data_IF_890539489714
#
_entry.id   IF_890539489714
#
_cell.length_a   1.000
_cell.length_b   1.000
_cell.length_c   1.000
_cell.angle_alpha   90.00
_cell.angle_beta   90.00
_cell.angle_gamma   90.00
#
_symmetry.space_group_name_H-M   'P 1'
#
loop_
_entity.id
_entity.type
_entity.pdbx_description
1 polymer ?
#
# COMPACT_ATOMS: atom_id res chain seq x y z
N UNK A 1 -3.32 -13.67 15.87
CA UNK A 1 -2.12 -13.67 16.05
C UNK A 1 -1.85 -11.67 16.65
N UNK A 2 -1.12 -11.46 18.15
CA UNK A 2 -1.26 -10.18 18.22
C UNK A 2 -0.34 -9.34 16.77
N UNK A 3 0.43 -9.57 16.33
CA UNK A 3 1.02 -9.09 15.15
C UNK A 3 0.37 -8.43 13.91
N UNK A 4 -0.37 -9.82 13.48
CA UNK A 4 -1.34 -9.97 12.47
C UNK A 4 -2.91 -8.89 12.66
N UNK A 5 -2.91 -8.38 14.52
CA UNK A 5 -3.84 -7.59 14.11
C UNK A 5 -3.41 -6.36 14.75
N UNK A 6 -2.07 -5.82 14.92
CA UNK A 6 -1.63 -4.16 14.87
C UNK A 6 -1.27 -4.24 13.33
N UNK A 7 -0.97 -4.76 12.86
CA UNK A 7 -0.82 -4.43 11.21
C UNK A 7 -2.06 -4.23 10.50
N UNK A 8 -3.27 -4.59 10.75
CA UNK A 8 -4.06 -4.61 10.43
C UNK A 8 -5.07 -2.98 11.03
N UNK A 9 -4.43 -2.69 12.16
CA UNK A 9 -4.85 -1.95 13.00
C UNK A 9 -3.94 -0.29 12.21
N UNK A 10 -3.04 -0.58 11.70
CA UNK A 10 -1.67 0.24 11.09
C UNK A 10 -1.26 0.43 12.36
N UNK A 11 -1.01 0.00 13.31
CA UNK A 11 0.30 -0.08 15.00
C UNK A 11 1.07 -0.85 15.01
N UNK A 12 1.58 -1.38 14.07
CA UNK A 12 2.79 -2.55 13.82
C UNK A 12 4.40 -1.78 13.67
N UNK A 13 4.95 -1.66 14.97
CA UNK A 13 6.19 -0.77 15.46
C UNK A 13 7.30 -1.13 13.92
N UNK A 14 7.16 -2.34 13.75
CA UNK A 14 8.12 -2.99 12.45
C UNK A 14 7.41 -2.63 10.93
N UNK A 15 6.53 -2.25 10.84
CA UNK A 15 5.66 -2.10 9.41
C UNK A 15 5.56 -0.52 9.49
N UNK A 16 5.73 -0.04 7.96
CA UNK A 16 5.44 1.14 7.69
C UNK A 16 4.32 1.27 6.35
N UNK A 17 3.28 2.09 6.30
CA UNK A 17 2.79 2.28 5.17
C UNK A 17 2.85 3.87 4.60
N UNK A 18 3.62 4.00 2.86
CA UNK A 18 3.14 4.81 2.64
C UNK A 18 2.50 4.97 1.66
N UNK A 19 1.14 5.97 1.62
CA UNK A 19 0.46 5.66 0.17
C UNK A 19 0.04 7.06 0.21
N UNK A 20 -1.83 7.32 -0.70
CA UNK A 20 -2.43 8.34 -0.60
C UNK A 20 -2.73 9.31 0.16
N UNK A 21 -2.99 9.05 1.41
CA UNK A 21 -3.72 9.63 2.16
C UNK A 21 -3.82 9.75 3.67
N UNK A 22 -2.70 8.90 4.12
CA UNK A 22 -1.54 8.90 5.30
C UNK A 22 -0.46 8.24 5.10
N UNK A 23 0.65 8.96 5.55
CA UNK A 23 1.76 7.90 6.49
C UNK A 23 0.99 7.08 8.07
N UNK A 24 0.94 6.10 7.71
CA UNK A 24 0.62 5.56 8.81
C UNK A 24 1.54 4.03 9.26
N UNK A 25 1.93 4.28 10.80
CA UNK A 25 3.04 3.75 11.22
C UNK A 25 4.13 4.19 11.16
N UNK A 26 4.73 5.54 11.08
CA UNK A 26 5.60 6.46 11.01
C UNK A 26 5.46 7.31 12.46
N UNK A 27 5.69 6.74 13.30
CA UNK A 27 6.02 7.80 14.65
C UNK A 27 6.68 9.60 14.37
N UNK A 28 6.45 9.50 15.46
CA UNK A 28 7.09 11.09 15.40
C UNK A 28 7.90 11.36 15.06
N UNK A 29 9.11 10.54 15.62
CA UNK A 29 10.43 10.59 15.63
C UNK A 29 11.10 10.60 13.95
N UNK A 30 10.36 9.95 12.94
CA UNK A 30 10.46 10.22 11.35
C UNK A 30 9.79 11.80 11.33
N UNK A 31 8.67 11.98 11.56
CA UNK A 31 8.45 13.55 10.95
C UNK A 31 9.08 14.50 11.80
N UNK A 32 10.15 14.04 13.33
CA UNK A 32 10.10 15.41 13.84
C UNK A 32 11.72 15.55 12.92
N UNK A 33 12.00 15.35 11.63
CA UNK A 33 13.12 15.13 10.83
C UNK A 33 12.34 16.53 9.58
N UNK A 34 10.95 16.27 9.01
CA UNK A 34 10.59 16.81 8.42
C UNK A 34 10.22 18.19 8.50
N UNK A 35 11.14 19.53 8.31
CA UNK A 35 10.88 20.46 8.16
C UNK A 35 9.12 21.22 8.26
N UNK A 36 9.05 22.27 8.90
CA UNK A 36 7.46 22.53 9.23
C UNK A 36 6.96 23.21 8.19
N UNK A 37 7.57 23.27 6.79
CA UNK A 37 7.00 23.03 5.91
C UNK A 37 6.41 21.90 4.90
N UNK A 38 6.91 20.94 5.01
CA UNK A 38 6.25 19.75 4.98
C UNK A 38 4.64 19.68 5.14
N UNK A 39 4.28 19.87 6.68
CA UNK A 39 3.65 19.84 7.24
C UNK A 39 2.17 20.24 6.63
N UNK A 40 2.94 21.76 6.52
CA UNK A 40 1.43 22.65 5.73
C UNK A 40 1.23 21.73 3.92
N UNK A 41 1.74 21.25 3.57
CA UNK A 41 1.71 20.81 2.32
C UNK A 41 0.90 19.37 2.40
N UNK A 42 0.87 18.70 3.42
CA UNK A 42 0.06 17.46 4.11
C UNK A 42 -2.03 17.89 3.96
N UNK A 43 -1.95 19.31 4.23
CA UNK A 43 -3.28 19.08 3.93
C UNK A 43 -4.14 19.99 3.11
N UNK A 44 -2.76 19.95 1.54
CA UNK A 44 -3.45 20.15 0.52
C UNK A 44 -2.95 18.78 -0.65
N UNK A 45 -3.75 17.99 0.10
CA UNK A 45 -4.01 16.42 -0.66
C UNK A 45 -2.64 16.04 -1.47
N UNK A 46 -1.68 16.20 -0.82
CA UNK A 46 -0.04 15.24 -1.07
C UNK A 46 -0.33 14.02 -1.55
N UNK A 47 -0.94 14.34 -3.24
CA UNK A 47 -0.15 13.59 -4.83
C UNK A 47 0.78 12.98 -4.54
N UNK A 48 2.01 13.59 -4.06
CA UNK A 48 3.54 12.98 -4.84
C UNK A 48 3.97 12.60 -3.32
N UNK A 49 4.82 11.34 -3.55
CA UNK A 49 5.65 10.65 -2.73
C UNK A 49 7.41 11.52 -2.92
N UNK A 50 7.26 12.72 -1.76
CA UNK A 50 8.79 13.65 -1.60
C UNK A 50 9.74 13.02 -1.50
N UNK A 51 11.01 13.76 -1.51
CA UNK A 51 12.13 13.24 -0.69
C UNK A 51 12.78 13.00 0.59
N UNK A 52 12.23 14.23 1.00
CA UNK A 52 11.87 14.24 2.56
C UNK A 52 11.24 12.50 3.39
N UNK A 53 10.41 12.40 2.88
CA UNK A 53 9.56 11.36 2.80
C UNK A 53 10.54 10.13 2.47
N UNK A 54 11.02 9.68 1.41
CA UNK A 54 12.27 8.41 1.30
C UNK A 54 13.39 8.31 1.68
N UNK A 55 13.95 9.76 2.48
CA UNK A 55 15.06 9.76 3.00
C UNK A 55 14.48 9.61 4.18
N UNK A 56 13.57 9.36 4.89
CA UNK A 56 12.96 9.45 5.86
C UNK A 56 12.74 7.35 5.72
N UNK A 57 12.71 7.35 5.64
CA UNK A 57 12.15 5.60 5.44
C UNK A 57 13.43 4.62 5.26
N UNK A 58 14.13 5.61 4.39
CA UNK A 58 15.56 4.89 4.01
C UNK A 58 16.34 4.99 5.95
N UNK A 59 16.21 6.03 6.72
CA UNK A 59 17.00 5.66 7.81
C UNK A 59 15.97 5.19 8.49
N UNK A 60 14.75 5.08 8.77
CA UNK A 60 13.74 3.93 9.04
C UNK A 60 14.26 2.29 9.12
N UNK A 61 14.76 2.31 7.61
CA UNK A 61 14.64 1.04 7.17
C UNK A 61 16.31 0.39 7.79
N UNK A 62 17.25 1.53 8.26
CA UNK A 62 18.55 1.07 8.75
C UNK A 62 18.47 0.61 10.27
N UNK A 63 17.09 0.82 11.20
CA UNK A 63 17.35 0.41 12.54
C UNK A 63 16.93 -1.14 12.38
N UNK A 64 16.91 -1.54 13.72
CA UNK A 64 16.93 -3.34 13.91
C UNK A 64 15.79 -2.61 14.27
N UNK A 65 15.07 -4.13 13.68
CA UNK A 65 13.39 -4.45 14.40
C UNK A 65 13.04 -4.61 15.63
N UNK A 66 12.01 -3.81 16.44
CA UNK A 66 11.75 -3.89 17.53
C UNK A 66 11.32 -4.99 17.86
N UNK A 67 10.27 -6.12 17.60
CA UNK A 67 9.81 -7.04 17.60
C UNK A 67 9.33 -8.26 16.69
N UNK A 68 9.55 -7.78 15.38
CA UNK A 68 9.74 -8.55 14.04
C UNK A 68 11.19 -9.19 14.07
N UNK A 69 10.49 -10.21 12.66
CA UNK A 69 12.03 -10.46 12.10
C UNK A 69 12.65 -9.66 11.53
N UNK A 70 12.03 -8.86 10.98
CA UNK A 70 12.17 -7.99 9.81
C UNK A 70 11.45 -6.16 10.02
N UNK A 71 12.42 -5.44 9.50
CA UNK A 71 11.02 -4.22 9.49
C UNK A 71 10.90 -4.27 7.49
N UNK A 72 9.39 -4.22 7.52
CA UNK A 72 8.89 -3.80 6.43
C UNK A 72 8.29 -2.67 5.72
N UNK A 73 8.69 -2.04 4.92
CA UNK A 73 7.98 -1.02 4.30
C UNK A 73 7.36 -1.00 3.21
N UNK A 74 5.94 -0.44 3.12
CA UNK A 74 4.85 -0.28 1.46
C UNK A 74 5.01 0.64 1.00
N UNK A 75 5.20 0.79 0.08
CA UNK A 75 5.44 2.34 -0.41
C UNK A 75 3.94 1.72 -1.40
N UNK A 76 2.89 2.59 -1.22
CA UNK A 76 1.59 2.45 -2.22
C UNK A 76 1.73 3.56 -3.44
N UNK A 77 1.30 3.12 -4.66
CA UNK A 77 1.46 3.95 -5.60
C UNK A 77 2.57 4.51 -6.15
N UNK A 78 3.87 3.37 -6.20
CA UNK A 78 5.08 3.98 -6.04
C UNK A 78 5.31 4.85 -7.34
N UNK A 79 4.67 5.05 -8.38
CA UNK A 79 5.16 5.82 -9.73
C UNK A 79 4.58 7.49 -9.13
N UNK A 80 4.58 7.33 -8.16
CA UNK A 80 3.88 8.87 -7.78
C UNK A 80 5.19 9.60 -6.69
N UNK A 81 6.19 8.51 -6.64
CA UNK A 81 7.58 9.39 -6.23
C UNK A 81 8.20 10.42 -7.13
N UNK A 82 8.22 11.81 -6.64
CA UNK A 82 9.38 12.69 -7.72
C UNK A 82 10.41 12.08 -7.93
N UNK A 83 11.04 12.23 -8.70
CA UNK A 83 12.57 12.44 -9.44
C UNK A 83 13.36 12.54 -8.00
N UNK A 84 13.19 13.14 -7.32
CA UNK A 84 14.01 13.73 -6.17
C UNK A 84 13.98 12.79 -4.78
N UNK A 85 12.98 11.99 -5.03
CA UNK A 85 12.32 10.76 -3.83
C UNK A 85 12.91 9.24 -4.24
N UNK A 86 12.57 9.26 -5.57
CA UNK A 86 13.19 8.04 -6.17
C UNK A 86 14.78 7.94 -6.17
N UNK A 87 15.45 8.98 -5.99
CA UNK A 87 17.07 9.07 -6.42
C UNK A 87 17.01 8.90 -5.04
N UNK A 88 16.98 9.33 -4.00
CA UNK A 88 17.32 9.29 -2.61
C UNK A 88 16.84 7.81 -1.97
N UNK A 89 15.70 6.89 -2.77
CA UNK A 89 15.81 6.12 -2.42
C UNK A 89 16.48 4.68 -2.94
N UNK A 90 16.84 5.22 -3.76
CA UNK A 90 18.17 4.37 -4.61
C UNK A 90 18.93 3.39 -3.75
N UNK A 91 19.79 4.14 -2.63
CA UNK A 91 20.74 3.43 -1.87
C UNK A 91 20.20 2.33 -1.10
N UNK A 92 18.95 2.66 -0.50
CA UNK A 92 18.19 1.74 0.07
C UNK A 92 17.80 0.35 -0.62
N UNK A 93 17.67 0.55 -1.99
CA UNK A 93 17.30 -0.55 -2.60
C UNK A 93 18.27 -0.81 -3.48
N UNK A 94 20.03 -0.41 -3.39
CA UNK A 94 21.00 -1.38 -3.95
C UNK A 94 21.18 -2.10 -2.95
N UNK A 95 21.36 -1.64 -1.37
CA UNK A 95 21.91 -1.56 -0.11
C UNK A 95 20.68 -2.20 1.04
N UNK A 96 20.33 -2.99 0.77
CA UNK A 96 19.11 -3.06 1.82
C UNK A 96 19.26 -3.67 2.92
N UNK A 97 19.62 -2.68 4.36
CA UNK A 97 19.48 -3.26 5.70
C UNK A 97 19.31 -4.46 5.43
N UNK A 98 20.47 -5.66 6.91
CA UNK A 98 20.08 -6.64 7.02
C UNK A 98 18.69 -6.61 7.70
N UNK A 99 17.71 -7.75 7.23
CA UNK A 99 16.15 -7.43 7.96
C UNK A 99 15.42 -6.40 7.09
N UNK A 100 16.00 -5.61 6.55
CA UNK A 100 15.03 -4.47 5.93
C UNK A 100 14.10 -5.47 4.62
N UNK A 101 12.40 -4.62 4.58
CA UNK A 101 12.02 -5.29 3.22
C UNK A 101 11.01 -4.54 2.61
N UNK A 102 10.96 -4.13 1.30
CA UNK A 102 10.45 -2.74 0.61
C UNK A 102 9.50 -4.09 -0.02
N UNK A 103 7.96 -3.07 -0.70
CA UNK A 103 6.98 -3.60 -1.33
C UNK A 103 6.70 -2.39 -1.88
N UNK A 104 6.65 -2.07 -3.05
CA UNK A 104 6.06 -1.39 -4.10
C UNK A 104 5.25 -1.61 -4.68
N UNK A 105 3.75 -1.28 -4.58
CA UNK A 105 2.69 -1.41 -5.28
C UNK A 105 2.65 -0.09 -6.49
N UNK A 106 2.25 -0.75 -7.35
CA UNK A 106 2.02 0.62 -8.28
C UNK A 106 0.60 -0.75 -9.95
N UNK A 107 0.11 0.41 -9.79
CA UNK A 107 -1.39 0.28 -10.90
C UNK A 107 -0.55 -0.24 -12.50
N UNK A 108 0.06 1.12 -12.33
CA UNK A 108 0.88 1.47 -14.03
C UNK A 108 2.45 1.46 -14.02
N UNK A 109 2.84 0.33 -13.89
CA UNK A 109 4.66 -0.37 -13.53
C UNK A 109 5.16 0.45 -14.56
N UNK A 110 4.67 1.15 -15.72
CA UNK A 110 5.80 1.50 -16.90
C UNK A 110 5.93 3.11 -16.43
N UNK A 111 5.63 3.58 -15.35
CA UNK A 111 5.79 5.04 -14.91
C UNK A 111 6.58 4.88 -13.90
N UNK A 112 6.56 3.52 -13.51
CA UNK A 112 8.01 3.64 -12.33
C UNK A 112 9.53 4.22 -13.15
N UNK A 113 9.91 4.51 -12.06
CA UNK A 113 11.69 4.86 -13.01
C UNK A 113 12.07 3.68 -13.25
N UNK A 114 12.64 3.39 -14.67
CA UNK A 114 13.79 1.94 -14.69
C UNK A 114 14.75 1.58 -13.52
N UNK A 115 15.04 3.12 -12.97
CA UNK A 115 16.54 3.02 -12.08
C UNK A 115 15.80 2.38 -10.96
N UNK A 116 14.65 2.16 -10.41
CA UNK A 116 13.73 1.92 -9.21
C UNK A 116 12.96 0.39 -9.53
N UNK A 117 12.71 0.49 -10.90
CA UNK A 117 11.89 -1.18 -11.40
C UNK A 117 13.55 -2.11 -11.77
N UNK A 118 14.56 -1.37 -12.29
CA UNK A 118 15.60 -2.92 -12.24
C UNK A 118 15.94 -2.96 -11.26
N UNK A 119 15.71 -2.41 -9.63
CA UNK A 119 16.38 -3.07 -8.07
C UNK A 119 15.45 -3.71 -7.78
N UNK A 120 13.97 -4.34 -8.45
CA UNK A 120 12.91 -4.57 -7.95
C UNK A 120 12.81 -6.01 -8.25
N UNK A 121 12.15 -7.13 -7.61
CA UNK A 121 12.10 -8.02 -8.30
C UNK A 121 10.11 -7.68 -8.39
N UNK A 122 9.83 -7.78 -9.84
CA UNK A 122 8.76 -7.74 -9.99
C UNK A 122 7.73 -9.13 -10.26
N UNK A 123 6.36 -8.74 -9.33
CA UNK A 123 5.35 -9.74 -9.00
C UNK A 123 4.09 -9.19 -9.96
N UNK A 124 3.36 -10.06 -10.62
CA UNK A 124 2.75 -9.50 -11.19
C UNK A 124 0.95 -10.05 -10.49
N UNK A 125 0.43 -8.89 -9.83
CA UNK A 125 -1.05 -9.37 -9.62
C UNK A 125 -2.06 -9.51 -10.95
N UNK A 126 -3.23 -10.26 -10.77
CA UNK A 126 -3.80 -9.94 -11.94
C UNK A 126 -5.13 -10.66 -11.17
N UNK A 127 -6.64 -9.99 -11.38
CA UNK A 127 -7.54 -9.92 -11.36
C UNK A 127 -8.06 -11.34 -10.99
N UNK A 128 -9.01 -11.92 -9.96
CA UNK A 128 -9.12 -13.27 -9.75
C UNK A 128 -10.81 -13.63 -10.61
N UNK A 129 -10.45 -14.65 -11.48
CA UNK A 129 -11.88 -14.88 -12.41
C UNK A 129 -13.00 -14.50 -11.91
N UNK A 130 -13.76 -14.36 -12.35
CA UNK A 130 -15.50 -13.83 -11.81
C UNK A 130 -16.14 -14.91 -11.44
N UNK A 131 -16.10 -16.16 -11.87
CA UNK A 131 -16.72 -17.52 -11.83
C UNK A 131 -15.70 -17.81 -10.25
N UNK A 132 -14.93 -17.52 -9.77
CA UNK A 132 -14.26 -17.81 -8.59
C UNK A 132 -14.87 -16.77 -7.17
N UNK A 133 -14.78 -15.33 -8.04
CA UNK A 133 -15.41 -14.26 -7.29
C UNK A 133 -17.00 -14.87 -6.52
N UNK A 134 -17.50 -14.98 -7.78
CA UNK A 134 -19.29 -15.53 -8.20
C UNK A 134 -19.33 -16.60 -6.75
N UNK A 135 -18.18 -17.65 -6.61
CA UNK A 135 -18.17 -18.89 -5.85
C UNK A 135 -17.77 -18.79 -4.43
N UNK A 136 -16.74 -17.85 -4.42
CA UNK A 136 -16.82 -17.32 -3.43
C UNK A 136 -17.60 -16.52 -2.06
N UNK A 137 -18.36 -15.72 -2.95
CA UNK A 137 -19.28 -14.67 -2.82
C UNK A 137 -21.01 -15.93 -2.40
N UNK A 138 -21.01 -16.91 -3.10
CA UNK A 138 -21.96 -18.08 -2.87
C UNK A 138 -21.96 -18.79 -1.38
N UNK A 139 -20.67 -19.21 -1.44
CA UNK A 139 -20.23 -19.75 -0.49
C UNK A 139 -19.89 -18.68 0.83
N UNK A 140 -19.76 -17.83 1.14
CA UNK A 140 -20.48 -16.63 2.44
C UNK A 140 -21.83 -16.40 2.09
N UNK A 141 -22.70 -17.22 1.86
CA UNK A 141 -24.48 -16.81 1.91
C UNK A 141 -24.72 -15.98 1.24
N UNK A 142 -24.10 -15.37 0.37
CA UNK A 142 -24.76 -14.38 -0.46
C UNK A 142 -25.45 -14.98 -1.77
N UNK A 143 -26.88 -14.19 -1.84
CA UNK A 143 -27.65 -14.66 -3.02
C UNK A 143 -26.89 -14.82 -4.31
N UNK A 144 -27.34 -15.95 -5.58
CA UNK A 144 -26.56 -16.03 -6.33
C UNK A 144 -26.78 -15.18 -7.38
N UNK A 145 -27.75 -14.15 -7.73
CA UNK A 145 -27.73 -13.35 -8.21
C UNK A 145 -27.58 -12.03 -8.15
N UNK A 146 -27.07 -11.63 -7.04
CA UNK A 146 -26.25 -10.59 -6.52
C UNK A 146 -25.02 -11.07 -6.09
N UNK A 147 -24.69 -12.24 -5.93
CA UNK A 147 -23.06 -12.87 -5.86
C UNK A 147 -22.63 -12.53 -7.54
N UNK A 148 -23.53 -12.97 -8.92
CA UNK A 148 -22.83 -12.68 -9.89
C UNK A 148 -22.82 -11.30 -10.16
N UNK A 149 -23.76 -10.76 -10.23
CA UNK A 149 -23.84 -9.03 -10.38
C UNK A 149 -22.20 -8.71 -9.49
N UNK A 150 -22.01 -8.43 -8.59
CA UNK A 150 -20.98 -8.22 -7.61
C UNK A 150 -19.66 -8.35 -8.39
N UNK A 151 -19.20 -10.05 -8.72
CA UNK A 151 -18.21 -10.60 -9.31
C UNK A 151 -18.36 -9.83 -10.40
N UNK A 152 -19.33 -9.29 -11.64
CA UNK A 152 -18.88 -8.70 -12.30
C UNK A 152 -18.03 -7.08 -12.33
N UNK A 153 -18.83 -6.80 -11.27
CA UNK A 153 -18.92 -5.27 -10.53
C UNK A 153 -17.47 -5.02 -10.26
N UNK A 154 -16.76 -6.16 -9.77
CA UNK A 154 -15.64 -5.64 -9.28
C UNK A 154 -14.29 -5.48 -9.82
N UNK A 155 -14.42 -5.94 -11.37
CA UNK A 155 -13.23 -6.17 -12.15
C UNK A 155 -12.22 -7.13 -11.47
N UNK A 156 -12.22 -8.07 -10.72
CA UNK A 156 -11.37 -9.07 -10.52
C UNK A 156 -10.48 -9.03 -9.15
N UNK A 157 -11.24 -7.51 -8.36
CA UNK A 157 -11.38 -7.22 -7.08
C UNK A 157 -12.39 -8.20 -6.06
N UNK A 158 -11.37 -9.18 -5.11
CA UNK A 158 -12.33 -9.70 -4.50
C UNK A 158 -13.05 -8.79 -2.80
N UNK A 159 -11.81 -7.66 -2.71
CA UNK A 159 -12.06 -6.74 -1.87
C UNK A 159 -13.35 -5.45 -2.21
N UNK A 160 -13.43 -5.34 -3.00
CA UNK A 160 -14.58 -4.66 -3.79
C UNK A 160 -15.52 -5.50 -3.84
N UNK A 161 -15.73 -7.00 -4.33
CA UNK A 161 -16.85 -7.52 -4.54
C UNK A 161 -17.50 -7.81 -3.40
N UNK A 162 -16.61 -8.00 -2.26
CA UNK A 162 -17.24 -8.08 -0.81
C UNK A 162 -17.74 -6.50 -0.13
N UNK A 163 -17.53 -5.39 -0.95
CA UNK A 163 -17.96 -4.44 -0.34
C UNK A 163 -19.23 -3.69 -0.97
N UNK A 164 -19.37 -3.79 -2.31
CA UNK A 164 -20.53 -3.56 -3.33
C UNK A 164 -21.35 -4.29 -2.84
N UNK A 165 -22.69 -3.41 -2.65
CA UNK A 165 -24.00 -3.43 -2.36
C UNK A 165 -24.77 -3.32 -3.57
N UNK A 166 -25.76 -4.47 -4.07
CA UNK A 166 -26.27 -3.84 -5.12
C UNK A 166 -27.42 -2.93 -5.23
N UNK A 167 -27.41 -1.72 -6.16
CA UNK A 167 -28.06 -0.71 -6.12
C UNK A 167 -29.92 -1.17 -5.78
N UNK A 168 -30.17 -2.15 -5.66
CA UNK A 168 -31.46 -2.74 -5.63
C UNK A 168 -32.03 -2.06 -4.58
N UNK A 169 -31.97 -1.86 -3.37
CA UNK A 169 -32.61 -1.35 -2.20
C UNK A 169 -33.17 0.16 -2.00
N UNK A 170 -32.87 0.59 -3.30
CA UNK A 170 -33.51 2.32 -4.06
C UNK A 170 -34.73 1.82 -4.86
N UNK A 171 -35.16 1.17 -5.27
CA UNK A 171 -36.12 0.48 -5.94
C UNK A 171 -37.68 0.20 -5.74
N UNK A 172 -37.73 0.17 -4.32
CA UNK A 172 -39.01 -0.34 -3.25
C UNK A 172 -39.45 0.78 -2.76
N UNK A 173 -39.97 1.56 -3.75
CA UNK A 173 -41.01 2.55 -3.04
C UNK A 173 -42.31 2.95 -4.40
#
# INVERSE_FOLDING_TARGET
CSHCRRSAEDMHPDLVVIGRESILGIDEELTAHADDRASKKRERGGKIIDVEYMRSLGLWLTKRPWEARRRVAVVVDAERMNISGANAFLKSLEEPAPGAMVFLTSSSPSFLRPTIRSRCASVRLVGVPQKLIEQRLIGDGIEPAEARFRALACAGSLAQALQTRPPLDDLKD
#
